data_IF_499413835860
#
_entry.id   IF_499413835860
#
_cell.length_a   1.000
_cell.length_b   1.000
_cell.length_c   1.000
_cell.angle_alpha   90.00
_cell.angle_beta   90.00
_cell.angle_gamma   90.00
#
_symmetry.space_group_name_H-M   'P 1'
#
loop_
_entity.id
_entity.type
_entity.pdbx_description
1 polymer ?
2 non-polymer ?
3 water ?
#
# COMPACT_ATOMS: atom_id res chain seq x y z
N UNK A 2 0.21 -10.11 -10.65
CA UNK A 2 -0.27 -11.12 -9.77
C UNK A 2 -1.69 -10.82 -9.25
N UNK A 3 -2.05 -11.32 -8.05
CA UNK A 3 -3.32 -11.11 -7.37
C UNK A 3 -3.38 -9.60 -7.05
N UNK A 4 -4.32 -8.94 -7.68
CA UNK A 4 -4.49 -7.50 -7.54
C UNK A 4 -5.74 -7.03 -6.81
N UNK A 5 -5.63 -6.04 -5.94
CA UNK A 5 -6.79 -5.50 -5.25
C UNK A 5 -6.94 -4.02 -5.59
N UNK A 6 -8.16 -3.60 -5.73
CA UNK A 6 -8.36 -2.20 -6.08
C UNK A 6 -9.09 -1.39 -4.97
N UNK A 7 -8.71 -0.14 -4.79
CA UNK A 7 -9.38 0.66 -3.80
C UNK A 7 -9.44 2.06 -4.27
N UNK A 8 -10.44 2.76 -3.81
CA UNK A 8 -10.69 4.13 -4.18
C UNK A 8 -10.37 5.07 -3.05
N UNK A 9 -9.99 6.25 -3.39
CA UNK A 9 -9.64 7.17 -2.37
C UNK A 9 -10.00 8.52 -2.88
N UNK A 10 -10.82 9.26 -2.12
CA UNK A 10 -11.22 10.60 -2.50
C UNK A 10 -10.27 11.63 -1.91
N UNK A 11 -9.81 12.55 -2.74
CA UNK A 11 -8.88 13.53 -2.27
C UNK A 11 -9.67 14.65 -1.63
N UNK A 12 -9.25 15.06 -0.44
CA UNK A 12 -9.90 16.14 0.30
C UNK A 12 -9.11 17.45 0.20
N UNK A 13 -9.76 18.57 0.49
CA UNK A 13 -9.13 19.86 0.40
C UNK A 13 -7.89 19.93 1.26
N UNK A 14 -7.99 19.34 2.44
CA UNK A 14 -6.85 19.35 3.36
C UNK A 14 -5.67 18.48 2.92
N UNK A 15 -5.88 17.61 1.94
CA UNK A 15 -4.82 16.76 1.42
C UNK A 15 -3.95 17.51 0.44
N UNK A 16 -4.37 18.74 0.07
CA UNK A 16 -3.65 19.57 -0.88
C UNK A 16 -2.81 20.64 -0.23
N UNK A 17 -1.78 21.08 -0.95
CA UNK A 17 -0.88 22.13 -0.43
C UNK A 17 -1.22 23.50 -1.03
N UNK A 18 -0.43 24.52 -0.71
CA UNK A 18 -0.73 25.83 -1.23
C UNK A 18 -0.66 25.83 -2.73
N UNK A 19 0.07 24.89 -3.27
CA UNK A 19 0.16 24.86 -4.71
C UNK A 19 -1.10 24.33 -5.36
N UNK A 20 -2.09 23.93 -4.55
CA UNK A 20 -3.38 23.43 -5.03
C UNK A 20 -3.47 21.96 -5.42
N UNK A 21 -2.41 21.26 -5.19
CA UNK A 21 -2.43 19.86 -5.56
C UNK A 21 -2.17 19.00 -4.34
N UNK A 22 -2.39 17.72 -4.53
CA UNK A 22 -2.13 16.81 -3.46
C UNK A 22 -0.73 16.93 -2.98
N UNK A 23 -0.56 17.11 -1.67
CA UNK A 23 0.77 17.14 -1.05
C UNK A 23 1.25 15.68 -0.97
N UNK A 24 2.42 15.40 -1.56
CA UNK A 24 2.96 14.05 -1.70
C UNK A 24 2.88 13.07 -0.54
N UNK A 25 3.26 13.48 0.65
CA UNK A 25 3.24 12.48 1.71
C UNK A 25 1.83 11.93 1.88
N UNK A 26 0.81 12.58 1.30
CA UNK A 26 -0.56 12.03 1.39
C UNK A 26 -0.64 10.78 0.54
N UNK A 27 0.09 10.78 -0.59
CA UNK A 27 0.10 9.54 -1.40
C UNK A 27 0.61 8.36 -0.57
N UNK A 28 1.68 8.57 0.20
CA UNK A 28 2.19 7.49 1.03
C UNK A 28 1.19 6.98 2.07
N UNK A 29 0.30 7.82 2.57
CA UNK A 29 -0.76 7.41 3.52
C UNK A 29 -1.70 6.49 2.78
N UNK A 30 -2.04 6.89 1.59
CA UNK A 30 -2.98 6.06 0.83
C UNK A 30 -2.36 4.71 0.40
N UNK A 31 -1.08 4.77 0.00
CA UNK A 31 -0.39 3.55 -0.38
C UNK A 31 -0.29 2.63 0.83
N UNK A 32 -0.12 3.21 2.02
CA UNK A 32 -0.01 2.37 3.21
C UNK A 32 -1.35 1.72 3.52
N UNK A 33 -2.45 2.46 3.26
CA UNK A 33 -3.80 1.91 3.47
C UNK A 33 -4.10 0.84 2.43
N UNK A 34 -3.62 1.09 1.22
CA UNK A 34 -3.81 0.15 0.13
C UNK A 34 -3.01 -1.14 0.34
N UNK A 35 -1.88 -0.97 1.00
CA UNK A 35 -1.03 -2.08 1.31
C UNK A 35 -1.73 -3.04 2.25
N UNK A 36 -2.26 -2.50 3.33
CA UNK A 36 -2.95 -3.32 4.35
C UNK A 36 -4.28 -3.83 3.82
N UNK A 37 -5.00 -2.95 3.10
CA UNK A 37 -6.27 -3.34 2.50
C UNK A 37 -6.10 -4.63 1.66
N UNK A 38 -5.00 -4.71 0.90
CA UNK A 38 -4.67 -5.83 0.07
C UNK A 38 -4.65 -7.09 0.90
N UNK A 39 -3.97 -7.03 2.02
CA UNK A 39 -3.85 -8.16 2.92
C UNK A 39 -5.19 -8.52 3.52
N UNK A 40 -5.90 -7.51 3.93
CA UNK A 40 -7.17 -7.74 4.54
C UNK A 40 -8.00 -8.46 3.51
N UNK A 41 -8.18 -7.81 2.40
CA UNK A 41 -8.99 -8.31 1.31
C UNK A 41 -8.59 -9.68 0.86
N UNK A 42 -7.37 -10.09 1.18
CA UNK A 42 -6.91 -11.42 0.76
C UNK A 42 -7.15 -12.43 1.90
N UNK A 43 -7.72 -11.95 3.01
CA UNK A 43 -8.03 -12.81 4.12
C UNK A 43 -7.20 -12.75 5.39
N UNK A 44 -6.07 -12.07 5.47
CA UNK A 44 -5.34 -12.10 6.74
C UNK A 44 -6.11 -11.34 7.79
N UNK A 45 -5.85 -11.67 9.02
CA UNK A 45 -6.48 -10.99 10.14
C UNK A 45 -5.80 -9.66 10.32
N UNK A 46 -6.43 -8.76 11.02
CA UNK A 46 -5.83 -7.46 11.25
C UNK A 46 -4.63 -7.62 12.20
N UNK A 47 -3.65 -6.73 12.08
CA UNK A 47 -2.46 -6.79 12.90
C UNK A 47 -2.85 -6.96 14.37
N UNK A 48 -3.84 -6.22 14.82
CA UNK A 48 -4.30 -6.29 16.20
C UNK A 48 -4.36 -7.75 16.63
N UNK A 49 -4.91 -8.56 15.77
CA UNK A 49 -5.02 -9.98 16.05
C UNK A 49 -3.73 -10.81 15.78
N UNK A 50 -3.06 -10.58 14.63
CA UNK A 50 -1.85 -11.29 14.33
C UNK A 50 -0.78 -11.04 15.36
N UNK A 51 -0.85 -9.90 15.99
CA UNK A 51 0.16 -9.65 17.01
C UNK A 51 -0.06 -10.50 18.25
N UNK A 52 -1.31 -10.85 18.48
CA UNK A 52 -1.66 -11.65 19.64
C UNK A 52 -1.32 -13.12 19.37
N UNK A 53 -1.83 -13.54 18.22
CA UNK A 53 -1.66 -14.88 17.79
C UNK A 53 -0.24 -15.27 17.39
N UNK A 54 0.44 -14.40 16.60
CA UNK A 54 1.76 -14.75 16.12
C UNK A 54 2.86 -13.75 16.24
N UNK A 55 2.61 -12.65 16.93
CA UNK A 55 3.62 -11.63 17.14
C UNK A 55 3.73 -10.66 15.98
N UNK A 56 3.03 -10.95 14.88
CA UNK A 56 3.10 -10.10 13.69
C UNK A 56 2.41 -8.76 13.94
N UNK A 57 3.21 -7.70 14.00
CA UNK A 57 2.70 -6.35 14.28
C UNK A 57 2.30 -5.62 13.02
N UNK A 58 2.68 -6.14 11.86
CA UNK A 58 2.34 -5.48 10.61
C UNK A 58 3.42 -5.75 9.57
N UNK A 59 3.46 -4.91 8.53
CA UNK A 59 4.43 -5.04 7.44
C UNK A 59 5.17 -3.73 7.18
N UNK A 60 6.14 -3.38 8.03
CA UNK A 60 6.90 -2.13 7.88
C UNK A 60 7.61 -2.03 6.54
N UNK A 61 7.78 -0.80 6.10
CA UNK A 61 8.43 -0.62 4.83
C UNK A 61 9.92 -0.48 5.04
N UNK A 62 10.67 -1.07 4.11
CA UNK A 62 12.15 -1.08 4.10
C UNK A 62 12.70 -0.34 2.89
N UNK A 63 11.92 -0.25 1.82
CA UNK A 63 12.41 0.44 0.66
C UNK A 63 11.29 0.93 -0.25
N UNK A 64 11.51 2.00 -1.00
CA UNK A 64 10.45 2.43 -1.90
C UNK A 64 10.96 3.20 -3.12
N UNK A 65 10.30 2.94 -4.23
CA UNK A 65 10.66 3.64 -5.44
C UNK A 65 9.39 4.14 -5.94
N UNK A 66 9.28 5.42 -6.12
CA UNK A 66 8.02 5.96 -6.57
C UNK A 66 8.25 6.97 -7.67
N UNK A 67 7.24 7.14 -8.47
CA UNK A 67 7.29 8.14 -9.52
C UNK A 67 5.93 8.85 -9.57
N UNK A 68 5.94 10.18 -9.67
CA UNK A 68 4.72 10.99 -9.67
C UNK A 68 4.55 11.53 -11.04
N UNK A 69 3.61 10.96 -11.76
CA UNK A 69 3.37 11.22 -13.17
C UNK A 69 2.56 12.44 -13.52
N UNK A 70 1.47 12.68 -12.79
CA UNK A 70 0.67 13.87 -13.06
C UNK A 70 0.12 14.34 -11.74
N UNK A 71 -0.44 15.54 -11.70
CA UNK A 71 -0.99 16.02 -10.42
C UNK A 71 -2.43 15.57 -10.18
N UNK A 72 -2.85 15.67 -8.94
CA UNK A 72 -4.21 15.34 -8.56
C UNK A 72 -4.64 16.40 -7.55
N UNK A 73 -5.93 16.62 -7.34
CA UNK A 73 -6.43 17.65 -6.41
C UNK A 73 -7.71 17.24 -5.74
N UNK A 74 -8.15 18.05 -4.81
CA UNK A 74 -9.37 17.77 -4.08
C UNK A 74 -10.56 17.57 -5.00
N UNK A 75 -11.29 16.55 -4.64
CA UNK A 75 -12.44 16.09 -5.38
C UNK A 75 -12.05 14.96 -6.38
N UNK A 76 -10.83 14.96 -6.90
CA UNK A 76 -10.47 13.87 -7.76
C UNK A 76 -10.61 12.62 -6.89
N UNK A 77 -10.97 11.54 -7.54
CA UNK A 77 -11.12 10.29 -6.88
C UNK A 77 -10.09 9.33 -7.47
N UNK A 78 -9.23 8.81 -6.57
CA UNK A 78 -8.17 7.95 -6.95
C UNK A 78 -8.57 6.51 -6.92
N UNK A 79 -8.02 5.77 -7.87
CA UNK A 79 -8.21 4.36 -7.93
C UNK A 79 -6.83 3.77 -7.79
N UNK A 80 -6.65 2.94 -6.79
CA UNK A 80 -5.37 2.34 -6.50
C UNK A 80 -5.45 0.86 -6.74
N UNK A 81 -4.41 0.40 -7.41
CA UNK A 81 -4.23 -0.99 -7.76
C UNK A 81 -3.00 -1.51 -7.08
N UNK A 82 -3.20 -2.51 -6.24
CA UNK A 82 -2.07 -3.11 -5.51
C UNK A 82 -1.98 -4.61 -5.73
N UNK A 83 -0.75 -5.11 -5.89
CA UNK A 83 -0.46 -6.52 -6.05
C UNK A 83 0.93 -6.81 -5.49
N UNK A 84 1.23 -8.07 -5.26
CA UNK A 84 2.54 -8.39 -4.75
C UNK A 84 3.32 -8.76 -5.98
N UNK A 85 4.37 -8.06 -6.26
CA UNK A 85 5.10 -8.35 -7.48
C UNK A 85 6.09 -9.49 -7.33
N UNK A 86 6.59 -9.74 -6.12
CA UNK A 86 7.60 -10.76 -5.93
C UNK A 86 7.77 -11.10 -4.47
N UNK A 87 7.87 -12.39 -4.18
CA UNK A 87 8.07 -12.84 -2.81
C UNK A 87 9.55 -13.10 -2.71
N UNK A 88 10.10 -12.75 -1.59
CA UNK A 88 11.49 -13.00 -1.42
C UNK A 88 11.60 -13.78 -0.16
N UNK A 89 12.77 -13.84 0.42
CA UNK A 89 12.89 -14.61 1.64
C UNK A 89 12.14 -14.05 2.82
N UNK A 90 12.57 -12.88 3.27
CA UNK A 90 11.97 -12.20 4.40
C UNK A 90 11.31 -10.89 3.98
N UNK A 91 11.20 -10.67 2.68
CA UNK A 91 10.63 -9.43 2.20
C UNK A 91 9.70 -9.71 1.06
N UNK A 92 9.06 -8.68 0.59
CA UNK A 92 8.17 -8.83 -0.51
C UNK A 92 8.00 -7.49 -1.19
N UNK A 93 7.80 -7.52 -2.48
CA UNK A 93 7.65 -6.29 -3.21
C UNK A 93 6.20 -6.08 -3.53
N UNK A 94 5.64 -5.02 -2.96
CA UNK A 94 4.28 -4.67 -3.24
C UNK A 94 4.28 -3.51 -4.20
N UNK A 95 3.56 -3.69 -5.29
CA UNK A 95 3.44 -2.70 -6.34
C UNK A 95 2.09 -2.00 -6.33
N UNK A 96 2.10 -0.67 -6.50
CA UNK A 96 0.85 0.07 -6.54
C UNK A 96 0.84 0.98 -7.74
N UNK A 97 -0.30 1.04 -8.33
CA UNK A 97 -0.55 1.92 -9.44
C UNK A 97 -1.71 2.82 -9.04
N UNK A 98 -1.53 4.14 -9.16
CA UNK A 98 -2.57 5.06 -8.75
C UNK A 98 -3.01 5.81 -9.97
N UNK A 99 -4.30 5.88 -10.20
CA UNK A 99 -4.73 6.66 -11.35
C UNK A 99 -6.00 7.38 -10.99
N UNK A 100 -6.40 8.27 -11.86
CA UNK A 100 -7.63 9.02 -11.75
C UNK A 100 -8.38 9.02 -13.09
N UNK A 101 -9.68 9.32 -13.08
CA UNK A 101 -10.33 9.23 -14.38
C UNK A 101 -10.82 10.52 -14.96
N UNK A 102 -10.25 10.96 -16.10
CA UNK A 102 -10.73 12.18 -16.74
C UNK A 102 -12.21 12.03 -16.97
N UNK A 103 -12.93 13.11 -17.23
CA UNK A 103 -14.35 12.93 -17.49
C UNK A 103 -14.55 12.32 -18.88
N UNK A 104 -13.46 12.26 -19.65
CA UNK A 104 -13.51 11.66 -20.95
C UNK A 104 -13.53 10.18 -20.77
N UNK A 105 -13.47 9.73 -19.54
CA UNK A 105 -13.46 8.33 -19.23
C UNK A 105 -12.05 7.80 -19.39
N UNK A 106 -11.09 8.72 -19.57
CA UNK A 106 -9.70 8.32 -19.71
C UNK A 106 -9.06 8.10 -18.35
N UNK A 107 -8.32 7.03 -18.29
CA UNK A 107 -7.68 6.71 -17.05
C UNK A 107 -6.21 7.14 -17.01
N UNK A 108 -6.02 8.37 -16.47
CA UNK A 108 -4.70 8.95 -16.30
C UNK A 108 -3.90 8.34 -15.15
N UNK A 109 -2.61 8.03 -15.35
CA UNK A 109 -1.80 7.50 -14.30
C UNK A 109 -1.29 8.72 -13.50
N UNK A 110 -1.49 8.68 -12.18
CA UNK A 110 -1.10 9.74 -11.31
C UNK A 110 0.25 9.39 -10.73
N UNK A 111 0.27 8.23 -10.12
CA UNK A 111 1.51 7.80 -9.54
C UNK A 111 1.61 6.30 -9.50
N UNK A 112 2.82 5.84 -9.27
CA UNK A 112 3.11 4.42 -9.16
C UNK A 112 4.20 4.24 -8.12
N UNK A 113 4.21 3.09 -7.48
CA UNK A 113 5.25 2.94 -6.50
C UNK A 113 5.45 1.47 -6.18
N UNK A 114 6.70 1.06 -5.95
CA UNK A 114 7.02 -0.30 -5.55
C UNK A 114 7.54 -0.21 -4.16
N UNK A 115 6.85 -0.88 -3.27
CA UNK A 115 7.21 -0.88 -1.88
C UNK A 115 7.79 -2.20 -1.49
N UNK A 116 8.94 -2.18 -0.84
CA UNK A 116 9.54 -3.38 -0.32
C UNK A 116 9.26 -3.37 1.16
N UNK A 117 8.51 -4.38 1.62
CA UNK A 117 8.12 -4.48 3.00
C UNK A 117 8.45 -5.84 3.56
N UNK A 118 8.32 -5.99 4.86
CA UNK A 118 8.55 -7.28 5.50
C UNK A 118 7.50 -7.49 6.60
N UNK A 119 7.28 -8.76 6.97
CA UNK A 119 6.39 -9.08 8.08
C UNK A 119 7.28 -8.92 9.29
N UNK A 120 6.86 -8.19 10.33
CA UNK A 120 7.74 -7.98 11.45
C UNK A 120 7.12 -8.19 12.79
N UNK A 121 8.03 -8.40 13.70
CA UNK A 121 7.66 -8.58 15.06
C UNK A 121 8.37 -7.56 15.88
N UNK A 122 7.87 -7.31 17.07
CA UNK A 122 8.52 -6.36 17.95
C UNK A 122 9.18 -7.20 19.01
N UNK A 123 10.49 -7.29 19.01
CA UNK A 123 11.10 -8.07 20.05
C UNK A 123 11.44 -7.03 21.08
N UNK A 124 10.45 -6.76 21.93
CA UNK A 124 10.56 -5.72 22.93
C UNK A 124 10.63 -4.42 22.13
N UNK A 125 11.60 -3.58 22.46
CA UNK A 125 11.75 -2.35 21.70
C UNK A 125 12.33 -2.53 20.30
N UNK A 126 12.85 -3.73 19.96
CA UNK A 126 13.46 -3.99 18.66
C UNK A 126 12.57 -4.68 17.63
N UNK A 127 12.39 -3.98 16.52
CA UNK A 127 11.64 -4.48 15.38
C UNK A 127 12.41 -5.60 14.62
N UNK A 128 11.80 -6.72 14.29
CA UNK A 128 12.53 -7.79 13.61
C UNK A 128 11.75 -8.40 12.43
N UNK A 129 12.37 -8.52 11.26
CA UNK A 129 11.66 -9.12 10.13
C UNK A 129 11.55 -10.63 10.22
N UNK A 130 10.49 -11.19 9.69
CA UNK A 130 10.39 -12.64 9.71
C UNK A 130 10.20 -13.24 8.32
N UNK A 131 10.45 -14.53 8.22
CA UNK A 131 10.29 -15.23 6.98
C UNK A 131 8.88 -15.09 6.52
N UNK A 132 8.65 -14.71 5.28
CA UNK A 132 7.28 -14.60 4.87
C UNK A 132 6.51 -15.83 5.27
N UNK A 133 5.39 -15.70 5.97
CA UNK A 133 4.65 -16.87 6.37
C UNK A 133 3.98 -17.57 5.20
N UNK A 134 4.29 -18.84 5.08
CA UNK A 134 3.74 -19.67 4.04
C UNK A 134 2.24 -19.50 3.83
N UNK A 135 1.55 -19.44 4.98
CA UNK A 135 0.10 -19.27 4.99
C UNK A 135 -0.29 -17.99 4.28
N UNK A 136 0.52 -16.99 4.54
CA UNK A 136 0.30 -15.68 3.98
C UNK A 136 0.47 -15.71 2.46
N UNK A 137 1.51 -16.39 2.00
CA UNK A 137 1.74 -16.46 0.58
C UNK A 137 0.58 -17.14 -0.17
N UNK A 138 0.12 -18.21 0.41
CA UNK A 138 -0.99 -18.94 -0.15
C UNK A 138 -2.29 -18.11 -0.17
N UNK A 139 -2.56 -17.35 0.90
CA UNK A 139 -3.75 -16.51 1.00
C UNK A 139 -3.77 -15.42 -0.07
N UNK A 140 -2.62 -14.75 -0.21
CA UNK A 140 -2.46 -13.65 -1.15
C UNK A 140 -2.25 -14.08 -2.56
N UNK A 141 -1.98 -15.35 -2.67
CA UNK A 141 -1.77 -15.89 -3.98
C UNK A 141 -3.05 -15.89 -4.78
X LIG B 1 15.79 -2.91 0.11
X LIG B 1 15.25 -4.13 -0.21
X LIG B 1 14.97 -5.13 0.57
X LIG B 1 15.28 -4.84 1.84
X LIG B 1 15.84 -3.67 2.31
X LIG B 1 16.09 -2.63 1.38
X LIG B 1 16.60 -1.45 1.68
X LIG B 1 16.04 -3.74 3.69
X LIG B 1 15.59 -4.97 4.02
X LIG B 1 15.18 -5.66 2.93
X LIG B 1 14.85 -7.06 2.89
X LIG B 1 16.11 -7.69 3.42
X LIG B 1 17.03 -8.02 2.37
X LIG B 1 15.63 -9.00 3.94
X LIG B 1 15.58 -9.91 2.86
X LIG B 1 15.54 -11.34 2.41
X LIG B 1 16.64 -11.51 1.39
X LIG B 1 15.71 -12.23 3.62
X LIG B 1 14.22 -11.64 1.76
X LIG B 1 14.29 -8.63 4.51
X LIG B 1 13.96 -7.33 3.90
X LIG B 1 14.45 -8.55 6.01
X LIG B 1 15.54 -7.65 6.29
X LIG B 1 16.64 -8.19 7.26
X LIG B 1 17.80 -7.27 7.15
X LIG B 1 16.98 -9.54 6.73
X LIG B 1 16.11 -8.31 8.70
X LIG B 1 16.12 -7.28 9.97
X LIG B 1 15.17 -7.82 10.98
X LIG B 1 17.48 -7.28 10.54
X LIG B 1 15.74 -5.74 9.55
X LIG B 1 13.81 -4.37 9.80
X LIG B 1 14.38 -5.65 9.18
X LIG B 1 13.72 -4.46 11.34
X LIG B 1 12.46 -4.03 9.17
X LIG B 1 14.79 -3.21 9.57
X LIG B 1 14.90 -2.96 8.15
X LIG B 1 14.09 -1.88 9.94
X LIG B 1 13.77 -1.57 11.10
X LIG B 1 13.79 -0.95 8.88
X LIG B 1 13.04 0.19 9.40
X LIG B 1 11.55 -0.05 9.19
X LIG B 1 10.77 1.27 9.39
X LIG B 1 10.84 1.95 10.39
X LIG B 1 10.02 1.76 8.26
X LIG B 1 9.31 3.00 8.56
X LIG B 1 7.99 2.74 9.28
X LIG B 1 6.78 1.64 8.48
X LIG B 1 5.32 1.76 9.44
X LIG B 1 4.41 0.64 9.27
X LIG B 1 4.43 -0.41 10.22
X LIG B 1 3.54 -1.49 10.08
X LIG B 1 2.63 -1.51 9.00
X LIG B 1 1.66 -2.48 8.94
X LIG B 1 2.65 -0.47 8.02
X LIG B 1 3.50 0.64 8.19
#
# INVERSE_FOLDING_TARGET
MARSITMQQRIEFGDCDPAGIVWYPNYHRWLDAASRNYFIKCGLPPWRQTVVERGIVGTPIVSCNASFVCTASYDDVLTIETCIKEWRRKSFVQRHSVSRTTPGGDVQLVMRADEIRVFAMNDGERLRAIEVPADYIELCS
4CA N1A C2A N3A C4A C5A C6A N6A N7A C8A N9A C1D C2D O2D C3D O3D P3D O7A O8A O9A C4D O4D C5D O5D P1A O1A O2A O3A P2A O4A O5A O6A CBP CCP CDP CEP CAP OAP C9P O9P N8P C7P C6P C5P O5P N4P C3P C2P S1P C1B C2B C3B C4B C5B O2B C6B C7B
#
